data_IF_735931603516
#
_entry.id   IF_735931603516
#
_cell.length_a   1.000
_cell.length_b   1.000
_cell.length_c   1.000
_cell.angle_alpha   90.00
_cell.angle_beta   90.00
_cell.angle_gamma   90.00
#
_symmetry.space_group_name_H-M   'P 1'
#
loop_
_entity.id
_entity.type
_entity.pdbx_description
1 polymer ?
#
# COMPACT_ATOMS: atom_id res chain seq x y z
N UNK A 1 37.95 12.07 -4.32
CA UNK A 1 36.38 12.40 -4.22
C UNK A 1 35.64 10.99 -4.77
N UNK A 2 34.21 11.20 -3.62
CA UNK A 2 33.54 9.78 -4.29
C UNK A 2 32.65 10.70 -4.94
N UNK A 3 32.34 10.21 -6.16
CA UNK A 3 31.75 10.56 -6.99
C UNK A 3 30.34 10.36 -6.64
N UNK A 4 29.29 11.38 -6.59
CA UNK A 4 28.24 11.30 -6.19
C UNK A 4 27.29 10.66 -7.12
N UNK A 5 27.11 9.62 -6.81
CA UNK A 5 26.08 8.90 -7.27
C UNK A 5 24.26 9.94 -7.85
N UNK A 6 24.68 9.69 -8.73
CA UNK A 6 23.24 10.63 -9.25
C UNK A 6 21.94 9.63 -9.03
N UNK A 7 21.18 10.19 -8.13
CA UNK A 7 19.97 9.00 -7.51
C UNK A 7 18.97 9.42 -8.79
N UNK A 8 17.96 8.33 -9.12
CA UNK A 8 17.14 8.15 -10.66
C UNK A 8 15.82 8.22 -9.85
N UNK A 9 14.73 8.52 -10.74
CA UNK A 9 13.49 8.12 -10.05
C UNK A 9 13.14 6.21 -10.16
N UNK A 10 13.83 6.05 -10.34
CA UNK A 10 13.83 4.36 -10.17
C UNK A 10 14.42 4.02 -9.04
N UNK A 11 15.63 4.27 -8.98
CA UNK A 11 16.47 3.99 -7.29
C UNK A 11 14.93 4.88 -6.69
N UNK A 12 14.56 5.95 -6.68
CA UNK A 12 13.28 6.36 -5.66
C UNK A 12 12.01 5.40 -5.57
N UNK A 13 11.55 4.90 -6.91
CA UNK A 13 10.46 3.94 -6.37
C UNK A 13 10.71 2.48 -6.06
N UNK A 14 12.00 2.03 -6.42
CA UNK A 14 12.10 0.57 -6.13
C UNK A 14 12.50 1.09 -4.50
N UNK A 15 13.20 2.01 -3.48
CA UNK A 15 13.17 2.37 -2.05
C UNK A 15 11.78 1.88 -1.50
N UNK A 16 10.67 2.64 -2.23
CA UNK A 16 9.14 3.05 -1.89
C UNK A 16 8.60 1.77 -1.66
N UNK A 17 9.01 1.24 -2.95
CA UNK A 17 8.40 -0.62 -3.05
C UNK A 17 8.64 -1.59 -2.28
N UNK A 18 9.94 -1.60 -1.40
CA UNK A 18 10.59 -2.70 -0.77
C UNK A 18 10.05 -1.95 0.83
N UNK A 19 10.26 -0.54 1.30
CA UNK A 19 10.11 -0.40 2.60
C UNK A 19 8.18 -0.33 2.63
N UNK A 20 7.69 -0.50 2.10
CA UNK A 20 5.80 -0.81 2.20
C UNK A 20 5.32 0.64 2.55
N UNK A 21 6.07 1.67 2.13
CA UNK A 21 5.62 3.00 1.48
C UNK A 21 4.73 2.97 1.01
N UNK A 22 4.51 2.76 -0.46
CA UNK A 22 3.59 2.40 -1.16
C UNK A 22 2.16 1.90 -0.85
N UNK A 23 2.73 0.94 0.10
CA UNK A 23 1.16 -0.38 0.10
C UNK A 23 0.83 0.61 1.75
N UNK A 24 1.62 1.09 2.51
CA UNK A 24 0.17 2.34 3.09
C UNK A 24 0.17 3.64 2.62
N UNK A 25 0.44 4.30 1.99
CA UNK A 25 -0.46 4.99 0.81
C UNK A 25 -1.20 4.74 0.02
N UNK A 26 -1.56 3.12 -0.19
CA UNK A 26 -2.67 2.45 -0.70
C UNK A 26 -3.58 2.14 -0.16
N UNK A 27 -3.50 1.83 0.91
CA UNK A 27 -4.30 1.52 2.06
C UNK A 27 -4.71 2.77 2.81
N UNK A 28 -4.42 4.25 3.09
CA UNK A 28 -4.69 5.46 2.87
C UNK A 28 -5.50 5.92 1.76
N UNK A 29 -5.44 5.92 0.94
CA UNK A 29 -6.03 6.03 -0.35
C UNK A 29 -7.54 5.04 0.01
N UNK A 30 -7.40 3.77 0.08
CA UNK A 30 -9.01 3.49 0.76
C UNK A 30 -9.69 3.72 1.59
N UNK A 31 -8.65 3.80 3.01
CA UNK A 31 -9.60 4.02 3.88
C UNK A 31 -10.80 5.65 3.86
N UNK A 32 -10.03 6.36 2.62
CA UNK A 32 -10.38 7.65 2.53
C UNK A 32 -11.62 7.56 1.58
N UNK A 33 -11.09 6.96 0.38
CA UNK A 33 -12.69 6.11 -0.40
C UNK A 33 -14.03 5.50 0.43
N UNK A 34 -13.24 4.49 1.46
CA UNK A 34 -14.07 3.72 2.32
C UNK A 34 -15.20 5.01 2.88
N UNK A 35 -14.93 6.09 3.20
CA UNK A 35 -15.19 6.82 4.38
C UNK A 35 -15.87 7.94 3.39
N UNK A 36 -15.85 8.07 2.33
CA UNK A 36 -16.33 9.00 1.23
C UNK A 36 -17.74 9.25 1.19
N UNK A 37 -18.29 10.07 1.78
CA UNK A 37 -19.89 10.39 1.86
C UNK A 37 -20.57 10.43 0.83
N UNK A 38 -20.20 11.20 -0.01
CA UNK A 38 -20.43 11.74 -1.76
C UNK A 38 -20.19 10.05 -2.45
N UNK A 39 -19.39 9.72 -2.36
CA UNK A 39 -19.43 8.97 -3.04
C UNK A 39 -20.76 7.67 -2.93
N UNK A 40 -20.48 7.85 -1.42
CA UNK A 40 -21.76 6.54 -0.87
C UNK A 40 -22.82 6.88 -1.59
N UNK A 41 -23.31 8.57 -1.05
CA UNK A 41 -24.50 9.13 -1.47
C UNK A 41 -24.73 8.80 -3.01
N UNK A 42 -23.80 9.53 -3.82
CA UNK A 42 -24.12 9.22 -5.27
C UNK A 42 -24.35 7.37 -5.74
N UNK A 43 -23.26 6.77 -5.28
CA UNK A 43 -24.12 5.27 -5.79
C UNK A 43 -25.34 5.05 -4.99
N UNK A 44 -25.77 5.90 -4.10
CA UNK A 44 -27.37 5.37 -3.18
C UNK A 44 -28.24 6.20 -4.17
N UNK A 45 -27.89 6.81 -4.90
CA UNK A 45 -28.76 7.58 -6.10
C UNK A 45 -29.12 7.18 -7.10
N UNK A 46 -27.98 6.61 -7.75
CA UNK A 46 -27.55 5.94 -8.85
C UNK A 46 -28.56 4.40 -8.77
N UNK A 47 -28.41 3.71 -7.81
CA UNK A 47 -29.56 2.38 -7.13
C UNK A 47 -30.78 3.04 -7.27
N UNK A 48 -31.43 4.10 -6.77
CA UNK A 48 -32.44 4.75 -6.94
C UNK A 48 -33.52 4.85 -7.75
N UNK A 49 -31.98 5.52 -8.95
CA UNK A 49 -32.78 5.64 -10.72
C UNK A 49 -32.00 4.45 -11.25
N UNK A 50 -31.94 3.60 -11.06
CA UNK A 50 -31.77 2.32 -11.30
C UNK A 50 -33.45 1.70 -12.65
N UNK A 51 -32.58 1.85 -14.12
CA UNK A 51 -33.79 1.51 -14.85
C UNK A 51 -34.05 -0.25 -14.37
N UNK A 52 -33.17 -0.98 -13.92
CA UNK A 52 -33.31 -2.20 -13.68
C UNK A 52 -34.62 -2.46 -12.19
N UNK A 53 -34.48 -1.46 -11.62
CA UNK A 53 -35.19 -1.33 -10.33
C UNK A 53 -36.22 -0.82 -10.54
N UNK A 54 -36.74 0.38 -11.70
CA UNK A 54 -37.51 1.53 -12.05
C UNK A 54 -38.46 0.52 -13.56
N UNK A 55 -38.13 -0.68 -13.79
CA UNK A 55 -38.92 -1.43 -14.83
C UNK A 55 -40.16 -1.85 -14.15
N UNK A 56 -41.14 -2.60 -14.82
CA UNK A 56 -42.09 -2.73 -14.40
C UNK A 56 -42.20 -4.42 -14.59
N UNK A 57 -42.12 -5.44 -13.06
CA UNK A 57 -42.19 -6.74 -13.55
C UNK A 57 -41.09 -6.77 -12.71
N UNK A 58 -39.97 -6.32 -12.34
CA UNK A 58 -39.11 -6.30 -11.27
C UNK A 58 -39.42 -7.50 -9.92
N UNK A 59 -40.56 -6.62 -9.27
CA UNK A 59 -40.84 -7.25 -8.45
C UNK A 59 -41.16 -8.57 -8.79
N UNK A 60 -40.83 -9.31 -9.93
CA UNK A 60 -41.22 -10.67 -10.21
C UNK A 60 -39.98 -11.46 -10.51
N UNK A 61 -38.70 -10.99 -9.99
CA UNK A 61 -37.60 -11.88 -10.80
C UNK A 61 -37.09 -11.93 -9.45
N UNK A 62 -36.70 -12.87 -9.37
CA UNK A 62 -35.72 -13.39 -8.32
C UNK A 62 -34.51 -12.24 -7.88
N UNK A 63 -34.31 -12.75 -6.44
CA UNK A 63 -33.19 -11.63 -5.99
C UNK A 63 -32.10 -11.80 -6.74
N UNK A 64 -31.70 -12.89 -7.16
CA UNK A 64 -30.34 -13.15 -8.07
C UNK A 64 -30.22 -12.43 -8.94
N UNK A 65 -31.59 -12.49 -9.68
CA UNK A 65 -31.58 -11.87 -10.86
C UNK A 65 -31.61 -10.17 -11.30
N UNK A 66 -32.05 -9.93 -10.06
CA UNK A 66 -32.39 -8.19 -9.98
C UNK A 66 -30.51 -7.69 -9.63
N UNK A 67 -29.97 -8.40 -8.57
CA UNK A 67 -28.63 -8.05 -8.23
C UNK A 67 -27.70 -8.22 -9.59
N UNK A 68 -27.69 -9.16 -10.12
CA UNK A 68 -27.30 -9.52 -11.41
C UNK A 68 -27.42 -8.59 -12.62
N UNK A 69 -28.69 -8.26 -12.66
CA UNK A 69 -29.11 -6.98 -13.63
C UNK A 69 -28.76 -5.72 -13.20
N UNK A 70 -28.93 -5.01 -11.76
CA UNK A 70 -28.09 -3.98 -11.17
C UNK A 70 -27.01 -4.39 -11.81
N UNK A 71 -25.92 -4.89 -10.96
CA UNK A 71 -24.47 -5.01 -11.17
C UNK A 71 -24.44 -4.59 -12.86
N UNK A 72 -24.89 -5.23 -13.54
CA UNK A 72 -24.90 -5.17 -14.89
C UNK A 72 -24.90 -3.80 -15.49
N UNK A 73 -26.05 -3.25 -14.74
CA UNK A 73 -26.33 -1.30 -15.16
C UNK A 73 -25.40 -0.92 -14.54
N UNK A 74 -24.64 -0.81 -13.18
CA UNK A 74 -24.46 0.16 -11.80
C UNK A 74 -22.57 0.00 -11.92
N UNK A 75 -22.49 -1.51 -12.35
CA UNK A 75 -20.45 -1.42 -12.28
C UNK A 75 -20.09 -0.11 -12.93
N UNK A 76 -20.06 -0.45 -14.06
CA UNK A 76 -19.53 0.73 -15.11
C UNK A 76 -19.76 1.86 -14.02
N UNK A 77 -20.62 2.79 -14.20
CA UNK A 77 -20.62 4.13 -13.76
C UNK A 77 -20.53 4.57 -12.57
N UNK A 78 -20.44 3.22 -11.25
CA UNK A 78 -19.81 3.60 -10.36
C UNK A 78 -18.19 3.79 -10.17
N UNK A 79 -18.11 2.37 -10.62
CA UNK A 79 -16.63 2.46 -11.02
C UNK A 79 -15.89 3.33 -10.88
N UNK A 80 -16.36 3.98 -12.57
CA UNK A 80 -15.77 5.67 -12.91
C UNK A 80 -15.65 6.48 -12.18
N UNK A 81 -16.61 6.50 -11.38
CA UNK A 81 -16.91 7.91 -10.11
C UNK A 81 -16.07 7.58 -9.04
N UNK A 82 -15.41 6.51 -8.53
CA UNK A 82 -14.33 5.77 -7.75
C UNK A 82 -13.43 6.31 -8.13
N UNK A 83 -12.86 5.75 -9.64
CA UNK A 83 -11.70 6.05 -9.93
C UNK A 83 -11.41 7.33 -10.42
N UNK A 84 -12.11 8.10 -10.38
CA UNK A 84 -12.13 10.04 -10.80
C UNK A 84 -11.69 10.39 -9.47
N UNK A 85 -12.43 10.09 -7.99
CA UNK A 85 -12.53 10.31 -6.66
C UNK A 85 -10.81 9.98 -6.78
N UNK A 86 -10.74 8.47 -6.95
CA UNK A 86 -9.01 8.03 -6.53
C UNK A 86 -7.81 9.16 -7.47
N UNK A 87 -7.86 9.59 -8.24
CA UNK A 87 -7.44 10.59 -9.14
C UNK A 87 -7.20 12.29 -8.43
N UNK A 88 -8.24 12.15 -8.24
CA UNK A 88 -8.79 13.87 -7.91
C UNK A 88 -7.82 13.80 -6.16
N UNK A 89 -8.09 12.52 -5.42
CA UNK A 89 -7.62 12.98 -4.04
C UNK A 89 -5.80 12.63 -4.35
N UNK A 90 -5.02 11.77 -5.04
CA UNK A 90 -3.68 11.52 -5.66
C UNK A 90 -3.17 12.68 -6.24
N UNK A 91 -4.01 13.40 -6.77
CA UNK A 91 -3.62 14.71 -7.52
C UNK A 91 -3.40 15.90 -6.53
N UNK A 92 -4.20 15.92 -5.74
CA UNK A 92 -4.76 17.15 -4.63
C UNK A 92 -3.26 17.76 -4.10
N UNK A 93 -3.24 18.88 -4.50
CA UNK A 93 -1.86 19.77 -3.59
C UNK A 93 -2.21 20.17 -2.38
N UNK A 94 -3.12 19.73 -1.54
CA UNK A 94 -3.40 20.18 -0.13
C UNK A 94 -3.42 19.34 0.74
N UNK A 95 -3.40 18.27 0.94
CA UNK A 95 -4.15 16.70 1.07
C UNK A 95 -2.86 15.52 1.47
N UNK A 96 -3.97 14.38 0.81
CA UNK A 96 -3.15 12.79 0.64
C UNK A 96 -2.27 13.23 -0.69
N UNK A 97 -2.21 13.58 -1.57
CA UNK A 97 -1.46 14.35 -2.68
C UNK A 97 -0.01 14.62 -2.19
N UNK A 98 -0.24 15.87 -1.53
CA UNK A 98 0.57 16.30 -0.87
C UNK A 98 1.47 15.59 0.23
N UNK A 99 1.23 15.01 0.79
CA UNK A 99 1.67 13.75 1.36
C UNK A 99 2.89 12.78 0.41
N UNK A 100 1.98 12.22 -0.23
CA UNK A 100 2.92 11.35 -1.66
C UNK A 100 3.63 12.46 -1.93
N UNK A 101 3.95 13.51 -2.34
CA UNK A 101 5.08 14.56 -3.14
C UNK A 101 6.10 14.26 -1.92
N UNK A 102 5.86 14.83 -0.74
CA UNK A 102 6.54 14.78 0.13
C UNK A 102 7.12 13.59 0.33
N UNK A 103 6.36 12.61 0.42
CA UNK A 103 7.19 11.43 1.25
C UNK A 103 8.58 10.75 0.00
N UNK A 104 7.80 10.85 -1.61
CA UNK A 104 8.84 10.94 -2.60
C UNK A 104 10.01 11.29 -2.35
N UNK A 105 9.91 13.47 -2.46
CA UNK A 105 10.97 14.05 -1.70
C UNK A 105 12.09 13.65 -0.76
N UNK A 106 11.23 13.34 0.36
CA UNK A 106 12.01 12.80 1.89
C UNK A 106 13.02 11.82 0.99
N UNK A 107 12.77 10.56 0.44
CA UNK A 107 12.87 9.34 -0.07
C UNK A 107 13.74 9.99 -1.19
N UNK A 108 13.78 10.66 -1.93
CA UNK A 108 14.75 11.71 -2.67
C UNK A 108 15.91 11.83 -1.87
N UNK A 109 15.31 13.21 -1.14
CA UNK A 109 16.64 13.68 -0.09
C UNK A 109 17.65 12.76 0.69
N UNK A 110 16.97 11.69 0.74
CA UNK A 110 17.51 11.23 1.87
C UNK A 110 18.88 9.94 0.65
N UNK A 111 18.05 9.44 -0.36
CA UNK A 111 19.17 8.96 -1.16
C UNK A 111 20.10 10.06 -1.49
N UNK A 112 20.08 11.23 -1.91
CA UNK A 112 20.88 12.08 -2.30
C UNK A 112 21.81 12.96 -1.45
N UNK A 113 21.68 11.86 -0.39
CA UNK A 113 22.77 12.78 0.70
C UNK A 113 22.11 13.89 1.27
N UNK A 114 21.09 14.93 1.03
CA UNK A 114 20.64 15.93 1.27
C UNK A 114 19.57 15.68 2.36
N UNK A 115 19.87 14.56 3.13
CA UNK A 115 19.04 14.41 4.24
C UNK A 115 18.98 15.96 5.29
N UNK A 116 18.01 17.08 5.77
CA UNK A 116 18.71 17.74 6.69
C UNK A 116 19.20 16.87 7.76
N UNK A 117 20.07 18.11 8.57
CA UNK A 117 20.64 17.36 9.60
C UNK A 117 19.85 17.19 10.68
N UNK A 118 20.10 15.68 11.48
CA UNK A 118 18.74 15.50 12.68
C UNK A 118 19.21 16.47 14.01
N UNK A 119 20.47 17.05 14.01
CA UNK A 119 20.43 17.43 15.05
C UNK A 119 20.94 19.22 14.43
N UNK A 120 20.29 20.55 14.76
CA UNK A 120 21.27 21.32 14.19
C UNK A 120 22.98 21.28 14.97
N UNK A 121 23.80 21.95 13.88
CA UNK A 121 24.86 21.86 14.33
C UNK A 121 25.48 22.45 15.28
N UNK A 122 25.81 21.55 16.24
CA UNK A 122 25.92 22.02 17.62
C UNK A 122 27.22 22.72 17.93
N UNK A 123 27.00 24.35 17.90
CA UNK A 123 27.83 25.11 17.74
C UNK A 123 28.96 24.63 19.21
N UNK A 124 29.86 23.62 19.49
CA UNK A 124 30.80 23.87 20.34
C UNK A 124 31.29 24.78 20.84
N UNK A 125 30.76 25.00 22.30
CA UNK A 125 30.68 25.25 23.54
C UNK A 125 30.84 25.24 24.68
N UNK A 126 30.97 24.40 25.34
CA UNK A 126 31.01 24.15 26.82
C UNK A 126 29.90 23.19 27.23
N UNK A 127 30.51 22.05 28.24
CA UNK A 127 29.97 21.20 28.93
C UNK A 127 28.83 20.50 29.48
N UNK A 128 29.17 19.19 29.25
CA UNK A 128 28.31 17.88 30.31
C UNK A 128 27.00 17.89 31.12
N UNK A 129 26.33 17.37 30.29
CA UNK A 129 25.63 16.30 31.34
C UNK A 129 24.52 14.93 30.81
N UNK A 130 25.29 13.77 31.75
CA UNK A 130 24.17 12.50 31.08
C UNK A 130 22.66 12.52 30.90
N UNK A 131 22.09 12.22 30.44
CA UNK A 131 20.83 11.32 30.81
C UNK A 131 20.53 10.43 29.95
N UNK A 132 20.98 8.39 29.83
CA UNK A 132 20.20 7.86 29.08
C UNK A 132 18.53 8.16 29.28
N UNK A 133 17.97 7.44 28.02
CA UNK A 133 16.99 6.45 27.44
C UNK A 133 16.84 6.07 26.79
N UNK A 134 16.81 4.81 26.09
CA UNK A 134 16.16 3.64 25.47
C UNK A 134 15.24 3.51 24.32
N UNK A 135 15.38 2.56 23.47
CA UNK A 135 14.34 1.85 22.39
C UNK A 135 14.16 2.75 21.02
N UNK A 136 14.71 1.76 20.49
CA UNK A 136 14.17 0.96 19.14
C UNK A 136 13.92 1.54 17.71
N UNK A 137 14.71 1.68 16.98
CA UNK A 137 14.39 1.52 15.57
C UNK A 137 14.98 0.34 14.68
N UNK A 138 14.12 0.12 14.60
CA UNK A 138 13.81 -1.74 13.57
C UNK A 138 14.49 -1.16 12.31
N UNK A 139 16.18 -1.63 12.34
CA UNK A 139 16.66 -1.62 11.03
C UNK A 139 16.61 -2.75 9.66
N UNK A 140 16.05 -2.32 8.49
CA UNK A 140 16.43 -3.09 7.37
C UNK A 140 17.66 -2.66 6.44
N UNK A 141 18.68 -3.43 7.01
CA UNK A 141 19.49 -4.11 6.45
C UNK A 141 20.33 -5.31 6.68
N UNK A 142 20.16 -6.20 6.33
CA UNK A 142 21.13 -7.24 5.89
C UNK A 142 22.81 -7.77 6.14
N UNK A 143 22.64 -8.81 6.79
CA UNK A 143 23.82 -9.81 6.51
C UNK A 143 25.28 -10.10 6.57
N UNK A 144 25.60 -11.19 7.34
CA UNK A 144 27.03 -11.82 6.92
C UNK A 144 27.73 -12.53 8.49
N UNK A 145 27.98 -14.08 8.50
CA UNK A 145 27.86 -14.89 7.70
C UNK A 145 29.02 -15.83 9.20
N UNK A 146 29.02 -17.33 9.13
CA UNK A 146 29.42 -18.21 9.49
C UNK A 146 29.99 -18.12 11.57
N UNK A 147 30.13 -19.99 12.04
CA UNK A 147 30.36 -20.98 11.38
C UNK A 147 29.63 -21.76 12.70
N UNK A 148 28.97 -22.99 12.78
CA UNK A 148 29.03 -24.52 12.40
C UNK A 148 29.02 -25.50 14.17
N UNK A 149 28.81 -26.55 14.09
CA UNK A 149 28.91 -27.95 14.72
C UNK A 149 27.35 -28.16 14.79
N UNK A 150 26.89 -29.51 14.68
CA UNK A 150 27.10 -31.09 14.52
C UNK A 150 26.82 -31.69 16.13
N UNK A 151 25.84 -32.33 16.28
CA UNK A 151 25.38 -33.71 15.48
C UNK A 151 23.69 -33.46 15.55
N UNK A 152 22.73 -34.14 15.49
CA UNK A 152 22.82 -35.57 14.42
C UNK A 152 21.24 -35.97 13.91
N UNK A 153 21.25 -36.71 13.52
CA UNK A 153 20.25 -37.30 12.44
C UNK A 153 19.77 -38.32 13.45
N UNK A 154 18.41 -39.05 13.10
CA UNK A 154 17.99 -39.95 12.43
C UNK A 154 16.82 -40.16 11.45
N UNK A 155 17.14 -40.35 10.23
CA UNK A 155 15.65 -40.63 9.48
C UNK A 155 15.41 -41.87 8.90
N UNK A 156 13.69 -41.74 8.53
CA UNK A 156 13.72 -42.91 7.52
C UNK A 156 12.79 -42.67 6.91
N UNK A 157 12.69 -42.32 5.66
CA UNK A 157 13.04 -43.15 4.33
C UNK A 157 11.60 -43.71 3.76
N UNK A 158 11.31 -43.39 2.69
CA UNK A 158 10.85 -44.18 1.32
C UNK A 158 9.39 -44.83 1.51
N UNK A 159 8.47 -45.02 0.96
CA UNK A 159 7.69 -45.68 0.21
C UNK A 159 6.76 -45.62 -1.52
N UNK A 160 7.55 -45.61 -2.48
CA UNK A 160 6.87 -45.81 -3.66
C UNK A 160 5.37 -46.72 -3.69
N UNK A 161 4.62 -46.43 -4.63
CA UNK A 161 3.67 -47.34 -5.60
C UNK A 161 2.10 -46.37 -5.57
N UNK A 162 2.16 -46.25 -7.25
CA UNK A 162 1.38 -46.78 -7.80
C UNK A 162 -0.22 -47.24 -7.46
N UNK A 163 -1.07 -46.78 -8.89
CA UNK A 163 -2.32 -47.44 -9.15
C UNK A 163 -3.45 -47.49 -8.44
N UNK A 164 -4.90 -47.19 -9.08
CA UNK A 164 -5.52 -48.01 -10.13
C UNK A 164 -6.83 -47.42 -10.64
N UNK A 165 -7.49 -47.47 -11.72
CA UNK A 165 -8.61 -47.00 -12.20
C UNK A 165 -10.21 -47.98 -11.96
N UNK A 166 -11.42 -46.93 -12.36
CA UNK A 166 -12.31 -48.11 -12.71
C UNK A 166 -13.02 -48.30 -11.34
N UNK A 167 -14.56 -47.75 -11.31
CA UNK A 167 -15.79 -47.68 -12.15
C UNK A 167 -16.56 -46.84 -12.06
#
# INVERSE_FOLDING_TARGET
MEGRRVISPEDVLECLMNDGTIDSLRLKIINQLKSNEELKKTTVTMVEQSKVLNTPGAEKQTKRELFDSLRQELEAPVLEKASKSVWDLILDDSGLGKEISETVERVFCRLSGCEPPLFPASTSEGQQQEKEQDENQGSCAKKRTFSEMAEGVDNTVNGSADQLAAS
#
